data_IF_355780744583
#
_entry.id   IF_355780744583
#
_cell.length_a   1.000
_cell.length_b   1.000
_cell.length_c   1.000
_cell.angle_alpha   90.00
_cell.angle_beta   90.00
_cell.angle_gamma   90.00
#
_symmetry.space_group_name_H-M   'P 1'
#
loop_
_entity.id
_entity.type
_entity.pdbx_description
1 polymer ?
#
# COMPACT_ATOMS: atom_id res chain seq x y z
N UNK A 1 14.78 -7.87 6.59
CA UNK A 1 14.54 -8.50 7.73
C UNK A 1 13.24 -8.70 7.05
N UNK A 2 12.17 -9.36 6.99
CA UNK A 2 10.83 -10.20 6.69
C UNK A 2 10.93 -11.13 5.89
N UNK A 3 11.74 -10.44 4.96
CA UNK A 3 12.61 -11.73 3.81
C UNK A 3 13.05 -13.04 4.08
N UNK A 4 13.69 -12.86 5.29
CA UNK A 4 15.29 -13.47 5.70
C UNK A 4 14.53 -14.58 6.85
N UNK A 5 13.55 -13.80 7.69
CA UNK A 5 13.12 -14.03 8.77
C UNK A 5 11.49 -14.67 8.54
N UNK A 6 10.40 -14.71 7.48
CA UNK A 6 9.39 -14.90 7.46
C UNK A 6 9.43 -15.38 5.56
N UNK A 7 10.03 -16.45 5.56
CA UNK A 7 10.02 -17.53 4.50
C UNK A 7 8.27 -17.74 4.07
N UNK A 8 7.23 -17.94 4.89
CA UNK A 8 6.29 -18.07 4.36
C UNK A 8 5.62 -16.45 3.96
N UNK A 9 6.30 -15.74 3.79
CA UNK A 9 5.38 -13.91 3.62
C UNK A 9 6.57 -14.03 2.16
N UNK A 10 5.68 -13.91 1.18
CA UNK A 10 5.92 -12.99 -0.40
C UNK A 10 6.49 -11.78 0.33
N UNK A 11 7.46 -10.70 0.20
CA UNK A 11 7.47 -9.42 0.42
C UNK A 11 8.00 -8.60 -0.94
N UNK A 12 7.11 -7.91 -1.41
CA UNK A 12 7.64 -6.98 -2.35
C UNK A 12 8.36 -5.39 -1.56
N UNK A 13 9.40 -5.22 -1.75
CA UNK A 13 9.90 -3.49 -1.44
C UNK A 13 9.63 -2.63 -2.59
N UNK A 14 8.06 -1.95 -2.38
CA UNK A 14 7.97 -1.07 -4.01
C UNK A 14 8.95 -0.15 -4.00
N UNK A 15 9.83 0.29 -3.85
CA UNK A 15 10.71 1.48 -3.33
C UNK A 15 10.52 2.15 -4.85
N UNK A 16 9.19 3.28 -5.06
CA UNK A 16 8.92 3.69 -5.84
C UNK A 16 9.58 5.01 -6.10
N UNK A 17 10.84 5.32 -5.23
CA UNK A 17 11.66 6.33 -5.12
C UNK A 17 10.50 7.61 -4.94
N UNK A 18 9.35 7.52 -4.35
CA UNK A 18 8.82 8.50 -3.95
C UNK A 18 9.55 9.44 -2.70
N UNK A 19 10.19 10.50 -3.04
CA UNK A 19 11.15 11.23 -2.11
C UNK A 19 10.21 12.69 -2.53
N UNK A 20 9.62 13.73 -1.51
CA UNK A 20 9.00 14.46 -1.68
C UNK A 20 10.06 15.57 -2.79
N UNK A 21 11.29 15.49 -2.61
CA UNK A 21 12.00 16.35 -3.50
C UNK A 21 11.91 15.75 -4.93
N UNK A 22 11.44 14.46 -5.22
CA UNK A 22 11.75 14.38 -6.66
C UNK A 22 10.49 15.58 -7.29
N UNK A 23 11.08 16.04 -8.36
CA UNK A 23 10.00 17.02 -8.90
C UNK A 23 9.22 15.77 -10.72
N UNK A 24 9.79 14.79 -10.52
CA UNK A 24 9.78 13.68 -11.95
C UNK A 24 8.27 13.31 -11.83
N UNK A 25 6.92 13.80 -11.58
CA UNK A 25 5.79 12.88 -11.53
C UNK A 25 5.88 11.46 -12.54
N UNK A 26 6.26 11.76 -14.06
CA UNK A 26 6.43 11.16 -15.25
C UNK A 26 7.04 9.67 -14.24
N UNK A 27 7.80 9.80 -13.44
CA UNK A 27 9.49 8.45 -13.22
C UNK A 27 8.17 8.25 -12.06
N UNK A 28 7.46 9.16 -11.29
CA UNK A 28 6.95 8.25 -10.19
C UNK A 28 5.43 7.79 -10.70
N UNK A 29 4.46 7.78 -11.52
CA UNK A 29 3.41 6.82 -12.56
C UNK A 29 3.98 5.98 -12.84
N UNK A 30 4.90 5.97 -13.50
CA UNK A 30 5.50 4.40 -13.89
C UNK A 30 6.06 3.79 -13.15
N UNK A 31 7.08 4.22 -11.74
CA UNK A 31 6.91 3.56 -10.77
C UNK A 31 5.33 2.80 -10.16
N UNK A 32 4.57 3.39 -10.08
CA UNK A 32 3.54 3.47 -9.36
C UNK A 32 3.11 2.34 -10.19
N UNK A 33 2.97 2.55 -11.53
CA UNK A 33 2.06 1.24 -12.38
C UNK A 33 2.57 -0.09 -12.96
N UNK A 34 4.25 0.10 -12.70
CA UNK A 34 4.65 -0.95 -11.91
C UNK A 34 4.44 -2.12 -11.13
N UNK A 35 4.27 -1.35 -10.03
CA UNK A 35 4.52 -2.03 -8.59
C UNK A 35 3.24 -2.19 -8.77
N UNK A 36 1.76 -1.49 -8.75
CA UNK A 36 0.61 -2.00 -9.42
C UNK A 36 0.55 -3.31 -9.95
N UNK A 37 1.38 -3.06 -11.15
CA UNK A 37 1.48 -4.74 -12.39
C UNK A 37 1.65 -6.16 -10.91
N UNK A 38 2.72 -5.82 -10.66
CA UNK A 38 2.85 -7.01 -9.66
C UNK A 38 1.98 -7.19 -8.03
N UNK A 39 1.26 -6.49 -7.21
CA UNK A 39 0.00 -6.58 -6.89
C UNK A 39 -0.91 -6.89 -7.40
N UNK A 40 -1.81 -6.65 -8.68
CA UNK A 40 -2.38 -7.00 -9.38
C UNK A 40 -2.58 -8.45 -9.65
N UNK A 41 -1.26 -9.13 -10.19
CA UNK A 41 -0.85 -10.47 -9.96
C UNK A 41 -0.76 -11.33 -8.72
N UNK A 42 -0.84 -10.59 -7.88
CA UNK A 42 -0.66 -11.44 -6.29
C UNK A 42 -2.41 -11.37 -5.86
N UNK A 43 -3.31 -10.56 -6.31
CA UNK A 43 -4.54 -10.53 -6.15
C UNK A 43 -5.69 -11.55 -7.08
N UNK A 44 -4.79 -11.82 -8.32
CA UNK A 44 -5.22 -13.06 -8.95
C UNK A 44 -4.82 -14.66 -8.45
N UNK A 45 -4.05 -14.25 -7.68
CA UNK A 45 -3.52 -15.61 -7.21
C UNK A 45 -3.70 -16.42 -6.26
N UNK A 46 -4.69 -17.73 -5.89
CA UNK A 46 -5.64 -18.01 -4.79
C UNK A 46 -4.78 -19.02 -4.48
N UNK A 47 -3.20 -18.78 -4.02
CA UNK A 47 -2.22 -19.13 -3.00
C UNK A 47 -1.67 -18.42 -2.10
N UNK A 48 -2.44 -17.08 -2.04
CA UNK A 48 -2.17 -16.32 -1.33
C UNK A 48 -3.55 -15.89 -0.02
N UNK A 49 -3.49 -16.51 0.88
CA UNK A 49 -4.54 -15.72 1.48
C UNK A 49 -5.10 -14.41 1.94
N UNK A 50 -3.98 -13.94 2.43
CA UNK A 50 -3.64 -12.76 2.55
C UNK A 50 -2.83 -11.81 1.49
N UNK A 51 -3.11 -10.53 1.26
CA UNK A 51 -2.74 -9.71 0.45
C UNK A 51 -2.77 -8.44 1.16
N UNK A 52 -1.48 -7.90 1.44
CA UNK A 52 -1.33 -6.76 2.47
C UNK A 52 -1.31 -5.29 1.11
N UNK A 53 -1.51 -3.94 1.09
CA UNK A 53 -1.17 -3.05 0.17
C UNK A 53 -0.79 -2.13 0.71
N UNK A 54 0.13 -1.70 1.18
CA UNK A 54 0.66 -0.86 2.27
C UNK A 54 0.65 0.37 1.76
N UNK A 55 0.31 1.71 1.66
CA UNK A 55 0.07 3.22 1.69
C UNK A 55 -0.45 3.21 0.18
N UNK A 56 -1.37 2.31 -0.43
CA UNK A 56 -1.87 2.41 -1.88
C UNK A 56 -2.50 3.45 -1.75
N UNK A 57 -3.27 3.74 -0.96
CA UNK A 57 -3.84 5.12 -0.99
C UNK A 57 -3.41 6.31 -1.77
N UNK A 58 -2.23 6.74 -1.34
CA UNK A 58 -1.32 7.66 -1.71
C UNK A 58 -0.99 7.58 -3.60
N UNK A 59 -1.09 6.73 -3.75
CA UNK A 59 -1.18 6.32 -5.10
C UNK A 59 -2.11 6.89 -5.61
N UNK A 60 -3.65 6.88 -5.56
CA UNK A 60 -4.48 7.10 -5.44
C UNK A 60 -4.93 8.80 -5.48
N UNK A 61 -4.72 9.42 -4.17
CA UNK A 61 -4.39 10.71 -3.59
C UNK A 61 -3.49 11.24 -5.17
N UNK A 62 -2.36 10.95 -5.63
CA UNK A 62 -1.70 11.64 -6.66
C UNK A 62 -1.87 11.26 -7.83
N UNK A 63 -3.01 10.28 -7.98
CA UNK A 63 -3.53 10.55 -9.44
C UNK A 63 -2.21 9.49 -9.72
N UNK A 64 -2.14 8.46 -9.62
CA UNK A 64 -1.09 7.70 -10.11
C UNK A 64 -1.17 6.54 -10.67
N UNK A 65 -2.50 6.07 -10.29
CA UNK A 65 -3.05 4.96 -10.02
C UNK A 65 -4.44 5.54 -10.28
N UNK A 66 -5.65 4.74 -10.85
CA UNK A 66 -7.10 4.65 -11.20
C UNK A 66 -7.59 4.23 -10.11
N UNK A 67 -8.52 4.65 -9.30
CA UNK A 67 -8.71 4.20 -8.18
C UNK A 67 -9.98 3.00 -9.06
N UNK A 68 -10.87 3.21 -9.93
CA UNK A 68 -11.84 2.31 -10.16
C UNK A 68 -11.16 1.01 -10.56
N UNK A 69 -10.26 0.82 -11.58
CA UNK A 69 -8.95 0.06 -11.75
C UNK A 69 -8.20 -1.51 -10.51
N UNK A 70 -7.97 -0.22 -9.26
CA UNK A 70 -7.99 -1.40 -8.26
C UNK A 70 -9.20 -1.24 -7.71
N UNK A 71 -10.18 -1.10 -7.41
CA UNK A 71 -11.28 -1.59 -7.04
C UNK A 71 -11.67 -3.09 -7.45
N UNK A 72 -12.04 -2.64 -9.46
CA UNK A 72 -12.11 -4.29 -10.20
C UNK A 72 -10.87 -4.91 -9.87
N UNK A 73 -10.14 -5.01 -9.61
CA UNK A 73 -9.05 -5.91 -9.37
C UNK A 73 -9.08 -6.86 -7.26
N UNK A 74 -9.76 -5.61 -6.86
CA UNK A 74 -10.33 -6.25 -5.47
C UNK A 74 -11.24 -6.80 -5.57
N UNK A 75 -12.39 -6.26 -6.42
CA UNK A 75 -13.61 -7.26 -6.59
C UNK A 75 -13.69 -8.52 -7.16
N UNK A 76 -12.61 -8.88 -8.15
CA UNK A 76 -12.24 -9.71 -8.54
C UNK A 76 -11.34 -10.93 -8.31
N UNK A 77 -11.04 -10.43 -7.24
CA UNK A 77 -9.78 -11.56 -6.56
C UNK A 77 -10.63 -12.82 -5.79
N UNK A 78 -9.60 -13.77 -5.78
CA UNK A 78 -10.14 -15.33 -4.90
C UNK A 78 -11.16 -14.62 -3.39
N UNK A 79 -12.26 -15.60 -3.77
CA UNK A 79 -13.07 -15.61 -2.55
C UNK A 79 -12.26 -15.67 -0.90
N UNK A 80 -11.30 -16.99 -1.24
CA UNK A 80 -10.67 -17.33 0.32
C UNK A 80 -9.40 -15.94 0.73
N UNK A 81 -9.09 -15.22 -0.48
CA UNK A 81 -8.30 -13.91 -0.22
C UNK A 81 -8.73 -13.21 0.42
N UNK A 82 -8.05 -12.57 1.35
CA UNK A 82 -8.39 -11.19 2.47
C UNK A 82 -7.11 -10.19 1.85
N UNK A 83 -7.75 -9.11 1.53
CA UNK A 83 -6.64 -7.89 1.36
C UNK A 83 -6.77 -6.56 2.44
N UNK A 84 -5.53 -6.07 3.13
CA UNK A 84 -5.54 -5.06 3.56
C UNK A 84 -4.91 -4.03 3.06
N UNK A 85 -5.67 -2.77 2.62
CA UNK A 85 -5.16 -1.96 2.35
C UNK A 85 -4.66 -0.85 3.51
N UNK A 86 -3.71 -0.04 3.53
CA UNK A 86 -3.48 1.45 4.37
C UNK A 86 -3.24 2.58 3.64
N UNK A 87 -3.40 3.80 4.16
CA UNK A 87 -2.87 5.07 3.34
C UNK A 87 -3.23 6.05 4.37
N UNK A 88 -3.01 7.18 3.98
CA UNK A 88 -3.79 8.55 4.86
C UNK A 88 -4.34 9.54 3.47
N UNK A 89 -5.77 9.37 3.98
CA UNK A 89 -6.65 10.08 3.11
C UNK A 89 -6.53 9.14 1.25
N UNK A 90 -7.93 9.71 0.78
CA UNK A 90 -7.77 9.28 -0.60
C UNK A 90 -8.53 7.97 -0.23
N UNK A 91 -8.71 7.59 -1.82
CA UNK A 91 -9.43 5.82 -2.06
C UNK A 91 -11.00 5.87 -1.55
N UNK A 92 -11.78 7.15 -1.65
CA UNK A 92 -13.33 7.42 -0.94
C UNK A 92 -14.21 5.98 -1.64
N UNK A 93 -13.81 5.75 -2.69
CA UNK A 93 -14.90 4.66 -3.34
C UNK A 93 -13.91 3.59 -2.68
N UNK A 94 -13.29 3.04 -2.20
CA UNK A 94 -12.21 1.93 -1.57
C UNK A 94 -13.11 1.67 -0.36
N UNK A 95 -13.21 3.04 0.18
CA UNK A 95 -13.62 3.19 1.57
C UNK A 95 -14.90 2.99 1.95
N UNK A 96 -16.01 3.23 0.99
CA UNK A 96 -17.30 3.18 0.79
C UNK A 96 -17.14 1.20 0.20
N UNK A 97 -16.85 1.01 -0.35
CA UNK A 97 -16.89 -0.29 -0.89
C UNK A 97 -16.14 -1.67 0.29
N UNK A 98 -15.42 -1.25 1.16
CA UNK A 98 -14.37 -2.15 1.70
C UNK A 98 -15.52 -2.77 3.22
N UNK A 99 -15.42 -4.04 3.18
CA UNK A 99 -15.96 -4.49 4.67
C UNK A 99 -16.10 -3.83 5.92
N UNK A 100 -14.50 -3.50 6.41
CA UNK A 100 -14.44 -2.68 7.23
C UNK A 100 -13.46 -1.89 6.86
N UNK A 101 -13.63 -0.80 7.24
CA UNK A 101 -12.67 0.35 7.56
C UNK A 101 -12.34 1.22 9.11
N UNK A 102 -10.98 1.45 9.07
CA UNK A 102 -10.57 1.79 11.00
C UNK A 102 -9.64 3.23 10.37
N UNK A 103 -9.80 4.06 11.51
CA UNK A 103 -9.23 4.85 11.18
C UNK A 103 -8.11 4.83 12.42
N UNK A 104 -6.89 5.17 12.20
CA UNK A 104 -6.14 4.96 13.61
C UNK A 104 -5.85 6.98 13.84
N UNK A 105 -5.72 7.38 14.85
CA UNK A 105 -5.76 8.68 15.34
C UNK A 105 -4.30 8.61 16.02
N UNK A 106 -3.32 9.73 15.24
CA UNK A 106 -2.14 10.47 16.24
C UNK A 106 -2.68 11.33 17.47
N UNK A 107 -2.38 10.27 18.77
CA UNK A 107 -2.91 11.33 20.24
C UNK A 107 -1.67 11.85 20.34
N UNK A 108 -0.34 11.22 20.13
CA UNK A 108 0.57 11.49 20.50
C UNK A 108 1.94 10.83 19.57
N UNK A 109 3.14 11.56 19.16
CA UNK A 109 4.12 10.87 18.10
C UNK A 109 5.43 11.12 19.20
N UNK A 110 5.76 10.65 18.91
CA UNK A 110 7.57 10.74 19.32
C UNK A 110 8.51 11.91 18.42
N UNK A 111 8.55 11.77 17.38
CA UNK A 111 8.37 13.06 16.54
C UNK A 111 8.15 14.38 16.71
N UNK A 112 7.10 14.64 17.59
CA UNK A 112 6.26 15.90 17.38
C UNK A 112 7.41 16.39 18.99
N UNK A 113 7.65 15.28 19.65
CA UNK A 113 8.31 16.22 20.99
C UNK A 113 9.45 16.05 20.77
N UNK A 114 10.14 15.71 19.78
CA UNK A 114 11.60 16.24 19.06
C UNK A 114 12.37 14.53 19.60
N UNK A 115 12.29 13.61 19.05
CA UNK A 115 12.39 12.32 19.39
C UNK A 115 12.39 11.64 18.38
N UNK A 116 13.63 11.33 17.40
CA UNK A 116 14.48 11.02 16.00
C UNK A 116 13.84 9.55 16.27
N UNK A 117 13.66 9.04 14.43
CA UNK A 117 13.06 7.98 14.20
C UNK A 117 14.43 6.71 14.65
N UNK A 118 14.20 5.66 15.18
CA UNK A 118 15.64 4.84 15.78
C UNK A 118 15.36 4.35 14.60
N UNK A 119 16.89 3.09 14.45
CA UNK A 119 16.84 2.03 13.43
C UNK A 119 16.52 0.82 13.92
N UNK A 120 15.81 -0.15 13.42
CA UNK A 120 15.09 -1.32 14.03
C UNK A 120 13.88 -0.79 14.86
N UNK A 121 13.51 -0.01 15.00
CA UNK A 121 11.93 0.38 15.47
C UNK A 121 11.28 1.12 14.53
N UNK A 122 11.74 2.27 14.07
CA UNK A 122 10.95 2.78 13.39
C UNK A 122 11.15 3.10 11.57
N UNK A 123 12.55 2.43 11.07
CA UNK A 123 12.83 2.23 9.90
C UNK A 123 13.00 1.16 9.78
#
# INVERSE_FOLDING_TARGET
YVREKCPSVTFHQMNTGFTWDTQDRSSDIVAAKTSWAIAEKMLKDDSYHLVVLDELTYMISFDYLDEDSILSALKNRPENQSVVVTGRGGGSALTEWADTVSEIKEIKHAYNEGVMARKGVDL
#
